data_IF_790353461058
#
_entry.id   IF_790353461058
#
_cell.length_a   1.000
_cell.length_b   1.000
_cell.length_c   1.000
_cell.angle_alpha   90.00
_cell.angle_beta   90.00
_cell.angle_gamma   90.00
#
_symmetry.space_group_name_H-M   'P 1'
#
loop_
_entity.id
_entity.type
_entity.pdbx_description
1 polymer ?
2 non-polymer ?
3 non-polymer ?
4 water ?
#
# COMPACT_ATOMS: atom_id res chain seq x y z
N UNK A 4 12.10 8.61 17.47
CA UNK A 4 11.31 7.39 17.65
C UNK A 4 9.84 7.65 17.38
N UNK A 5 9.31 7.04 16.32
CA UNK A 5 7.91 7.24 15.94
C UNK A 5 6.97 6.43 16.84
N UNK A 6 7.46 5.33 17.37
CA UNK A 6 6.61 4.39 18.08
C UNK A 6 5.97 3.44 17.08
N UNK A 7 6.24 3.63 15.80
CA UNK A 7 5.79 2.70 14.76
C UNK A 7 6.95 1.99 14.06
N UNK A 8 6.87 0.66 14.00
CA UNK A 8 7.91 -0.14 13.37
C UNK A 8 7.34 -0.92 12.19
N UNK A 9 8.20 -1.27 11.23
CA UNK A 9 7.82 -2.15 10.11
C UNK A 9 8.04 -3.62 10.51
N UNK A 10 7.00 -4.44 10.41
CA UNK A 10 7.17 -5.85 10.67
C UNK A 10 7.99 -6.49 9.54
N UNK A 11 9.01 -7.27 9.92
CA UNK A 11 9.94 -7.84 8.95
C UNK A 11 9.22 -8.65 7.90
N UNK A 12 8.06 -9.20 8.26
CA UNK A 12 7.26 -9.95 7.29
C UNK A 12 6.82 -9.11 6.09
N UNK A 13 6.67 -7.80 6.27
CA UNK A 13 6.29 -6.94 5.15
C UNK A 13 7.35 -7.05 4.08
N UNK A 14 8.62 -7.01 4.50
CA UNK A 14 9.74 -7.07 3.58
C UNK A 14 9.91 -8.48 3.01
N UNK A 15 9.79 -9.50 3.85
CA UNK A 15 9.82 -10.87 3.36
C UNK A 15 8.84 -11.08 2.21
N UNK A 16 7.60 -10.64 2.41
CA UNK A 16 6.56 -10.94 1.43
C UNK A 16 6.66 -10.00 0.22
N UNK A 17 7.08 -8.75 0.43
CA UNK A 17 7.33 -7.88 -0.71
C UNK A 17 8.40 -8.51 -1.58
N UNK A 18 9.46 -9.02 -0.97
CA UNK A 18 10.51 -9.65 -1.76
C UNK A 18 10.03 -10.91 -2.46
N UNK A 19 9.19 -11.68 -1.81
CA UNK A 19 8.69 -12.87 -2.48
C UNK A 19 7.87 -12.48 -3.72
N UNK A 20 7.13 -11.38 -3.60
CA UNK A 20 6.30 -10.87 -4.72
C UNK A 20 7.23 -10.40 -5.83
N UNK A 21 8.25 -9.63 -5.43
CA UNK A 21 9.18 -9.08 -6.40
C UNK A 21 9.86 -10.20 -7.20
N UNK A 22 10.32 -11.25 -6.49
CA UNK A 22 11.06 -12.34 -7.11
C UNK A 22 10.16 -13.26 -7.95
N UNK A 23 8.89 -13.36 -7.58
CA UNK A 23 7.93 -14.19 -8.33
C UNK A 23 7.68 -13.72 -9.77
N UNK A 24 7.79 -12.41 -10.02
CA UNK A 24 7.67 -11.87 -11.39
C UNK A 24 6.31 -12.17 -11.99
N UNK A 25 5.28 -12.20 -11.16
CA UNK A 25 3.93 -12.28 -11.70
C UNK A 25 3.15 -11.08 -11.15
N UNK A 26 2.08 -10.69 -11.84
CA UNK A 26 1.36 -9.52 -11.37
C UNK A 26 0.71 -9.86 -10.05
N UNK A 27 0.93 -8.98 -9.09
CA UNK A 27 0.45 -9.20 -7.72
C UNK A 27 0.39 -7.93 -6.91
N UNK A 28 -0.05 -8.05 -5.66
CA UNK A 28 -0.22 -6.88 -4.82
C UNK A 28 -0.11 -7.22 -3.35
N UNK A 29 0.18 -6.22 -2.54
CA UNK A 29 0.12 -6.33 -1.10
C UNK A 29 -0.51 -5.07 -0.54
N UNK A 30 -1.38 -5.23 0.45
CA UNK A 30 -1.91 -4.10 1.18
C UNK A 30 -1.31 -4.12 2.59
N UNK A 31 -0.72 -3.00 3.02
CA UNK A 31 -0.17 -2.84 4.38
C UNK A 31 -1.04 -1.89 5.19
N UNK A 32 -1.20 -2.19 6.47
CA UNK A 32 -1.88 -1.28 7.38
C UNK A 32 -1.06 -1.15 8.65
N UNK A 33 -1.44 -0.19 9.48
CA UNK A 33 -0.79 -0.02 10.78
C UNK A 33 -1.68 -0.60 11.86
N UNK A 34 -1.14 -1.52 12.65
CA UNK A 34 -1.90 -2.13 13.73
C UNK A 34 -1.01 -2.27 14.95
N UNK A 35 -1.51 -1.88 16.12
CA UNK A 35 -0.72 -1.96 17.34
C UNK A 35 0.69 -1.43 17.11
N UNK A 36 0.77 -0.23 16.54
CA UNK A 36 2.02 0.50 16.33
C UNK A 36 3.04 -0.16 15.40
N UNK A 37 2.59 -1.05 14.53
CA UNK A 37 3.50 -1.59 13.54
C UNK A 37 2.83 -1.69 12.17
N UNK A 38 3.62 -1.56 11.13
CA UNK A 38 3.13 -1.74 9.79
C UNK A 38 3.19 -3.22 9.49
N UNK A 39 2.03 -3.79 9.18
CA UNK A 39 1.89 -5.20 8.88
C UNK A 39 1.14 -5.45 7.56
N UNK A 40 1.13 -6.71 7.14
CA UNK A 40 0.40 -7.07 5.95
C UNK A 40 -1.06 -7.28 6.31
N UNK A 41 -1.92 -6.56 5.58
CA UNK A 41 -3.36 -6.77 5.68
C UNK A 41 -3.77 -7.97 4.82
N UNK A 42 -3.41 -7.92 3.55
CA UNK A 42 -3.69 -9.01 2.64
C UNK A 42 -2.72 -8.91 1.48
N UNK A 43 -2.66 -9.96 0.67
CA UNK A 43 -1.81 -10.03 -0.51
C UNK A 43 -2.44 -10.98 -1.50
N UNK A 44 -2.12 -10.81 -2.78
CA UNK A 44 -2.74 -11.67 -3.78
C UNK A 44 -2.22 -11.50 -5.18
N UNK A 45 -2.81 -12.23 -6.10
CA UNK A 45 -2.57 -12.06 -7.55
C UNK A 45 -3.46 -10.96 -8.08
N UNK A 46 -2.95 -10.20 -9.04
CA UNK A 46 -3.73 -9.08 -9.59
C UNK A 46 -4.69 -9.44 -10.70
N UNK A 47 -5.77 -8.62 -10.80
CA UNK A 47 -6.57 -8.59 -12.01
C UNK A 47 -6.22 -7.24 -12.64
N UNK A 48 -6.82 -6.17 -12.12
CA UNK A 48 -6.40 -4.80 -12.51
C UNK A 48 -6.21 -3.97 -11.23
N UNK A 49 -5.37 -2.94 -11.33
CA UNK A 49 -5.24 -1.99 -10.24
C UNK A 49 -6.61 -1.37 -9.82
N UNK A 50 -7.44 -0.98 -10.79
CA UNK A 50 -8.77 -0.48 -10.47
C UNK A 50 -9.61 -1.47 -9.63
N UNK A 51 -9.60 -2.76 -9.98
CA UNK A 51 -10.38 -3.74 -9.21
C UNK A 51 -9.83 -3.92 -7.79
N UNK A 52 -8.51 -3.84 -7.64
CA UNK A 52 -7.91 -3.90 -6.32
C UNK A 52 -8.40 -2.75 -5.46
N UNK A 53 -8.36 -1.52 -6.00
CA UNK A 53 -8.79 -0.39 -5.20
C UNK A 53 -10.31 -0.40 -4.96
N UNK A 54 -11.07 -0.90 -5.94
CA UNK A 54 -12.50 -1.11 -5.70
C UNK A 54 -12.78 -2.03 -4.52
N UNK A 55 -12.02 -3.12 -4.41
CA UNK A 55 -12.16 -4.03 -3.27
C UNK A 55 -11.86 -3.31 -1.96
N UNK A 56 -10.83 -2.48 -1.97
CA UNK A 56 -10.47 -1.74 -0.79
C UNK A 56 -11.59 -0.75 -0.45
N UNK A 57 -12.11 -0.04 -1.47
CA UNK A 57 -13.21 0.89 -1.22
C UNK A 57 -14.37 0.20 -0.49
N UNK A 58 -14.61 -1.06 -0.82
CA UNK A 58 -15.76 -1.79 -0.24
C UNK A 58 -15.57 -2.21 1.22
N UNK A 59 -14.32 -2.28 1.66
CA UNK A 59 -14.04 -2.61 3.05
C UNK A 59 -13.81 -1.38 3.92
N UNK A 60 -14.89 -0.90 4.55
CA UNK A 60 -14.83 0.30 5.38
C UNK A 60 -13.88 0.24 6.58
N UNK A 61 -13.39 -0.96 6.92
CA UNK A 61 -12.42 -1.10 8.02
C UNK A 61 -11.03 -0.65 7.58
N UNK A 62 -10.82 -0.58 6.27
CA UNK A 62 -9.57 -0.04 5.78
C UNK A 62 -9.83 1.43 5.57
N UNK A 63 -9.36 2.24 6.50
CA UNK A 63 -9.51 3.68 6.40
C UNK A 63 -8.33 4.26 5.63
N UNK A 64 -7.14 3.81 5.99
CA UNK A 64 -5.94 4.17 5.27
C UNK A 64 -5.14 2.91 5.04
N UNK A 65 -4.20 2.94 4.08
CA UNK A 65 -3.35 1.80 3.83
C UNK A 65 -2.17 2.21 2.96
N UNK A 66 -1.16 1.35 2.89
CA UNK A 66 -0.15 1.43 1.85
C UNK A 66 -0.41 0.30 0.90
N UNK A 67 -0.34 0.57 -0.38
CA UNK A 67 -0.60 -0.47 -1.37
C UNK A 67 0.57 -0.59 -2.31
N UNK A 68 1.01 -1.82 -2.55
CA UNK A 68 1.97 -2.06 -3.62
C UNK A 68 1.27 -2.89 -4.67
N UNK A 69 1.53 -2.54 -5.92
CA UNK A 69 0.96 -3.22 -7.07
C UNK A 69 2.11 -3.58 -7.98
N UNK A 70 2.42 -4.87 -8.04
CA UNK A 70 3.52 -5.34 -8.89
C UNK A 70 2.98 -5.64 -10.26
N UNK A 71 3.30 -4.76 -11.22
CA UNK A 71 2.91 -4.95 -12.61
C UNK A 71 4.00 -5.59 -13.48
N UNK A 72 5.03 -6.09 -12.81
CA UNK A 72 6.17 -6.81 -13.38
C UNK A 72 7.11 -5.86 -14.11
N UNK A 73 6.58 -5.11 -15.08
CA UNK A 73 7.37 -4.03 -15.69
C UNK A 73 7.83 -3.02 -14.65
N UNK A 74 6.93 -2.64 -13.75
CA UNK A 74 7.27 -1.81 -12.60
C UNK A 74 6.41 -2.21 -11.42
N UNK A 75 6.89 -1.89 -10.22
CA UNK A 75 6.11 -2.04 -8.99
C UNK A 75 5.73 -0.65 -8.51
N UNK A 76 4.45 -0.45 -8.27
CA UNK A 76 3.89 0.87 -7.91
C UNK A 76 3.50 0.87 -6.45
N UNK A 77 3.67 2.01 -5.80
CA UNK A 77 3.35 2.17 -4.38
C UNK A 77 2.49 3.41 -4.20
N UNK A 78 1.45 3.30 -3.39
CA UNK A 78 0.73 4.52 -3.04
C UNK A 78 0.13 4.41 -1.66
N UNK A 79 -0.14 5.55 -1.06
CA UNK A 79 -0.96 5.62 0.14
C UNK A 79 -2.43 5.82 -0.25
N UNK A 80 -3.28 5.02 0.38
CA UNK A 80 -4.71 5.08 0.21
C UNK A 80 -5.28 5.71 1.46
N UNK A 81 -6.20 6.65 1.29
CA UNK A 81 -7.01 7.11 2.42
C UNK A 81 -8.36 7.59 1.91
N UNK A 82 -9.43 6.91 2.34
CA UNK A 82 -10.76 7.23 1.83
C UNK A 82 -11.18 8.63 2.27
N UNK A 83 -12.08 9.23 1.49
CA UNK A 83 -12.57 10.58 1.77
C UNK A 83 -13.06 10.68 3.21
N UNK A 84 -13.76 9.63 3.65
CA UNK A 84 -14.36 9.62 4.98
C UNK A 84 -13.37 9.32 6.11
N UNK A 85 -12.11 9.06 5.76
CA UNK A 85 -11.09 8.83 6.78
C UNK A 85 -10.84 10.10 7.59
N UNK A 86 -10.46 9.90 8.84
CA UNK A 86 -10.15 10.97 9.79
C UNK A 86 -8.77 11.55 9.55
N UNK A 87 -8.62 12.86 9.80
CA UNK A 87 -7.36 13.54 9.56
C UNK A 87 -6.18 13.02 10.38
N UNK A 88 -6.44 12.57 11.60
CA UNK A 88 -5.35 12.09 12.46
C UNK A 88 -4.75 10.79 11.92
N UNK A 89 -5.62 9.87 11.55
CA UNK A 89 -5.24 8.63 10.86
C UNK A 89 -4.42 8.88 9.60
N UNK A 90 -4.90 9.83 8.78
CA UNK A 90 -4.20 10.22 7.56
C UNK A 90 -2.77 10.67 7.89
N UNK A 91 -2.64 11.55 8.88
CA UNK A 91 -1.32 12.03 9.31
C UNK A 91 -0.40 10.90 9.76
N UNK A 92 -0.92 10.01 10.60
CA UNK A 92 -0.16 8.83 11.02
C UNK A 92 0.44 8.08 9.82
N UNK A 93 -0.40 7.73 8.86
CA UNK A 93 0.06 7.04 7.65
C UNK A 93 1.03 7.87 6.80
N UNK A 94 0.68 9.14 6.55
CA UNK A 94 1.59 9.99 5.80
C UNK A 94 2.97 10.04 6.47
N UNK A 95 2.96 10.17 7.80
CA UNK A 95 4.19 10.32 8.57
C UNK A 95 5.02 9.04 8.62
N UNK A 96 4.37 7.90 8.40
CA UNK A 96 5.06 6.61 8.47
C UNK A 96 5.42 6.08 7.08
N UNK A 97 5.00 6.82 6.07
CA UNK A 97 5.19 6.45 4.67
C UNK A 97 6.66 6.16 4.35
N UNK A 98 7.56 7.03 4.83
CA UNK A 98 8.98 6.87 4.52
C UNK A 98 9.56 5.61 5.15
N UNK A 99 9.02 5.21 6.29
CA UNK A 99 9.51 4.01 6.98
C UNK A 99 9.32 2.77 6.13
N UNK A 100 8.12 2.60 5.60
CA UNK A 100 7.87 1.46 4.72
C UNK A 100 8.70 1.57 3.43
N UNK A 101 8.79 2.78 2.87
CA UNK A 101 9.52 2.95 1.61
C UNK A 101 11.00 2.58 1.68
N UNK A 102 11.60 2.73 2.85
CA UNK A 102 13.01 2.35 3.02
C UNK A 102 13.31 0.89 2.68
N UNK A 103 12.36 -0.02 2.89
CA UNK A 103 12.57 -1.47 2.66
C UNK A 103 12.12 -1.93 1.27
N UNK A 104 11.53 -0.99 0.55
CA UNK A 104 10.87 -1.27 -0.71
C UNK A 104 11.40 -0.30 -1.78
N UNK A 105 12.58 0.28 -1.53
CA UNK A 105 13.16 1.24 -2.45
C UNK A 105 13.21 0.63 -3.85
N UNK A 106 12.93 1.44 -4.87
CA UNK A 106 12.89 0.96 -6.24
C UNK A 106 11.49 0.97 -6.85
N UNK A 107 10.48 1.04 -5.99
CA UNK A 107 9.10 1.16 -6.49
C UNK A 107 8.84 2.55 -7.11
N UNK A 108 7.87 2.56 -8.01
CA UNK A 108 7.34 3.83 -8.51
C UNK A 108 6.32 4.36 -7.53
N UNK A 109 6.66 5.46 -6.85
CA UNK A 109 5.76 6.01 -5.86
C UNK A 109 4.82 7.02 -6.52
N UNK A 110 3.53 6.92 -6.20
CA UNK A 110 2.59 7.99 -6.54
C UNK A 110 2.57 8.90 -5.34
N UNK A 111 2.86 10.18 -5.55
CA UNK A 111 2.96 11.12 -4.43
C UNK A 111 1.61 11.52 -3.81
N UNK A 112 0.56 11.48 -4.61
CA UNK A 112 -0.76 11.89 -4.15
C UNK A 112 -1.52 10.76 -3.48
N UNK A 113 -2.22 11.08 -2.40
CA UNK A 113 -2.99 10.06 -1.69
C UNK A 113 -4.14 9.64 -2.61
N UNK A 114 -4.34 8.33 -2.73
CA UNK A 114 -5.42 7.79 -3.55
C UNK A 114 -6.65 7.63 -2.65
N UNK A 115 -7.77 8.25 -3.04
CA UNK A 115 -8.94 8.24 -2.16
C UNK A 115 -10.01 7.25 -2.56
N UNK A 116 -10.00 6.82 -3.81
CA UNK A 116 -10.95 5.83 -4.29
C UNK A 116 -10.47 5.25 -5.60
N UNK A 117 -11.17 4.22 -6.08
CA UNK A 117 -10.81 3.55 -7.31
C UNK A 117 -10.86 4.50 -8.50
N UNK A 118 -11.71 5.52 -8.38
CA UNK A 118 -11.82 6.53 -9.44
C UNK A 118 -10.51 7.16 -9.77
N UNK A 119 -9.69 7.39 -8.73
CA UNK A 119 -8.41 8.07 -8.88
C UNK A 119 -7.44 7.28 -9.71
N UNK A 120 -7.53 5.96 -9.67
CA UNK A 120 -6.59 5.16 -10.44
C UNK A 120 -7.21 4.72 -11.76
N UNK A 121 -8.52 4.84 -11.88
CA UNK A 121 -9.21 4.22 -12.98
C UNK A 121 -8.70 4.77 -14.32
N UNK A 122 -7.96 5.90 -14.31
CA UNK A 122 -7.42 6.46 -15.55
C UNK A 122 -5.90 6.39 -15.61
N UNK A 123 -5.31 6.20 -14.42
CA UNK A 123 -3.89 6.32 -14.18
C UNK A 123 -3.57 5.80 -12.78
X LIG B 1 -2.21 -6.71 -13.97
X LIG B 1 -1.39 -6.77 -15.25
X LIG B 1 -2.71 -8.00 -13.71
X LIG B 1 0.39 -6.92 -14.96
X LIG C 1 16.96 -4.10 -13.55
X LIG C 1 16.77 -3.18 -11.60
X LIG C 1 16.45 -4.10 -12.40
X LIG C 1 15.51 -5.20 -11.97
X LIG C 1 14.95 -4.89 -10.75
X LIG C 1 14.38 -5.40 -12.93
X LIG C 1 13.31 -5.95 -12.27
X LIG C 1 14.78 -6.29 -14.05
X LIG C 1 14.23 -7.42 -14.19
X LIG C 1 15.67 -5.92 -14.88
X LIG D 1 -4.26 3.06 -15.80
X LIG D 1 -2.87 3.01 -14.15
X LIG D 1 -3.88 2.53 -14.73
X LIG D 1 -4.62 1.38 -14.15
X LIG D 1 -5.30 1.88 -13.04
X LIG D 1 -5.63 0.80 -15.09
X LIG D 1 -6.21 1.75 -15.90
X LIG D 1 -6.71 0.17 -14.27
X LIG D 1 -6.39 -0.70 -13.45
X LIG D 1 -7.91 0.50 -14.41
X LIG E 1 2.32 4.56 17.19
X LIG E 1 1.09 3.37 17.75
#
# INVERSE_FOLDING_TARGET
GSMISGIRVNDNCVTEFNNMKIRKTCGWIIFVIQNCEIIIHSKGASTTLTELVQSIDKNNEIQCAYVVFDAVSKIHFFMYARESSNSRDRMTYASSKQAILKKIEGVNVLTSVIESAQDVADLK
BME C1 C2 O1 S2
TAR O1 O11 C1 C2 O2 C3 O3 C4 O4 O41
TAR O1 O11 C1 C2 O2 C3 O3 C4 O4 O41
BME C2 S2
#
